data_IF_498523433639
#
_entry.id   IF_498523433639
#
_cell.length_a   1.000
_cell.length_b   1.000
_cell.length_c   1.000
_cell.angle_alpha   90.00
_cell.angle_beta   90.00
_cell.angle_gamma   90.00
#
_symmetry.space_group_name_H-M   'P 1'
#
loop_
_entity.id
_entity.type
_entity.pdbx_description
1 polymer ?
#
# COMPACT_ATOMS: atom_id res chain seq x y z
N UNK A 1 14.94 14.45 -6.78
CA UNK A 1 16.34 15.57 -6.41
C UNK A 1 15.76 16.49 -5.38
N UNK A 2 16.26 16.34 -4.31
CA UNK A 2 15.85 17.60 -3.18
C UNK A 2 16.14 18.47 -3.06
N UNK A 3 16.10 19.70 -2.52
CA UNK A 3 16.76 20.93 -2.60
C UNK A 3 16.90 21.57 -0.84
N UNK A 4 18.06 22.39 -0.65
CA UNK A 4 17.60 22.78 0.85
C UNK A 4 19.09 23.33 0.47
N UNK A 5 18.89 24.95 0.86
CA UNK A 5 19.36 26.30 1.01
C UNK A 5 20.75 26.23 0.12
N UNK A 6 20.73 26.15 -1.13
CA UNK A 6 21.19 26.04 -2.39
C UNK A 6 22.38 24.66 -2.45
N UNK A 7 22.12 23.99 -2.07
CA UNK A 7 22.28 22.29 -1.84
C UNK A 7 21.69 21.29 -2.61
N UNK A 8 21.76 20.85 -4.14
CA UNK A 8 20.91 20.10 -4.06
C UNK A 8 21.41 18.51 -3.97
N UNK A 9 20.72 17.45 -2.96
CA UNK A 9 20.70 16.50 -2.87
C UNK A 9 20.21 15.46 -3.53
N UNK A 10 20.53 14.07 -3.81
CA UNK A 10 19.39 13.12 -4.40
C UNK A 10 19.67 12.21 -3.45
N UNK A 11 18.39 11.33 -3.16
CA UNK A 11 17.94 10.61 -2.08
C UNK A 11 17.56 9.34 -2.92
N UNK A 12 18.10 8.40 -2.18
CA UNK A 12 17.83 6.96 -2.70
C UNK A 12 17.10 6.24 -1.25
N UNK A 13 16.16 5.79 -1.85
CA UNK A 13 14.95 5.18 -0.34
C UNK A 13 13.96 3.77 -1.10
N UNK A 14 13.86 2.71 -0.22
CA UNK A 14 12.63 1.86 -0.58
C UNK A 14 11.34 2.33 -0.22
N UNK A 15 11.27 3.52 0.37
CA UNK A 15 10.21 4.20 0.71
C UNK A 15 10.05 5.23 0.15
N UNK A 16 9.09 5.78 -0.78
CA UNK A 16 8.43 6.95 -1.13
C UNK A 16 8.89 8.35 -0.16
N UNK A 17 9.64 9.32 -0.90
CA UNK A 17 10.27 10.61 -0.56
C UNK A 17 9.61 11.59 -0.81
N UNK A 18 8.45 12.17 -0.03
CA UNK A 18 7.58 13.61 -0.29
C UNK A 18 8.62 14.65 0.62
N UNK A 19 8.67 15.95 -0.22
CA UNK A 19 9.40 16.76 0.15
C UNK A 19 8.60 17.85 0.67
N UNK A 20 8.53 18.70 2.10
CA UNK A 20 7.63 19.39 2.39
C UNK A 20 8.39 20.44 2.98
N UNK A 21 9.35 21.76 1.83
CA UNK A 21 10.18 22.66 2.63
C UNK A 21 11.07 21.89 3.27
N UNK A 22 11.11 21.89 4.49
CA UNK A 22 12.59 21.95 5.26
C UNK A 22 12.44 20.69 5.98
N UNK A 23 11.40 19.83 5.52
CA UNK A 23 10.94 18.09 6.05
C UNK A 23 11.13 17.14 4.95
N UNK A 24 11.85 16.13 5.41
CA UNK A 24 11.16 14.51 4.42
C UNK A 24 10.21 13.54 5.52
N UNK A 25 9.42 13.48 4.65
CA UNK A 25 7.78 12.34 4.79
C UNK A 25 9.00 11.00 3.95
N UNK A 26 8.79 10.35 5.02
CA UNK A 26 9.33 8.84 4.49
C UNK A 26 8.29 7.66 4.65
N UNK A 27 7.25 7.61 3.44
CA UNK A 27 6.36 6.54 3.34
C UNK A 27 6.67 5.31 2.64
N UNK A 28 7.20 4.00 3.47
CA UNK A 28 7.28 2.53 3.73
C UNK A 28 6.02 1.48 3.65
N UNK A 29 5.85 1.24 2.54
CA UNK A 29 4.56 -0.11 2.44
C UNK A 29 5.09 -1.20 2.89
N UNK A 30 4.78 -1.46 3.94
CA UNK A 30 4.58 -3.21 4.65
C UNK A 30 6.47 -3.78 5.20
N UNK A 31 6.88 -2.59 5.33
CA UNK A 31 8.45 -2.57 5.92
C UNK A 31 8.56 -1.50 6.94
N UNK A 32 8.49 -1.87 8.36
CA UNK A 32 9.08 -1.22 9.43
C UNK A 32 10.51 -1.03 9.43
N UNK A 33 11.08 -1.13 8.52
CA UNK A 33 13.39 -1.25 8.55
C UNK A 33 13.46 -1.01 7.05
N UNK A 34 13.47 0.05 6.62
CA UNK A 34 14.00 0.96 5.18
C UNK A 34 14.91 1.74 5.70
N UNK A 35 16.24 1.51 4.53
CA UNK A 35 17.07 2.32 3.78
C UNK A 35 16.58 3.93 3.84
N UNK A 36 17.68 4.78 3.21
CA UNK A 36 17.94 5.99 3.18
C UNK A 36 18.82 6.40 2.68
N UNK A 37 19.42 6.82 1.44
CA UNK A 37 20.95 6.96 0.86
C UNK A 37 20.89 8.28 0.46
N UNK A 38 21.58 8.93 1.11
CA UNK A 38 21.77 10.69 0.47
C UNK A 38 23.04 10.97 -0.25
N UNK A 39 22.89 11.81 -1.84
CA UNK A 39 23.89 11.76 -2.22
C UNK A 39 24.22 13.42 -2.83
N UNK A 40 25.62 14.38 -2.49
CA UNK A 40 26.59 13.81 -2.28
C UNK A 40 26.48 13.48 -0.51
N UNK A 41 27.99 12.81 -0.08
CA UNK A 41 27.64 12.98 1.42
C UNK A 41 27.87 14.15 1.91
N UNK A 42 27.53 14.27 3.21
CA UNK A 42 26.53 15.69 3.92
C UNK A 42 26.19 17.01 3.23
N UNK A 43 25.29 16.47 2.01
CA UNK A 43 24.25 17.50 1.24
C UNK A 43 23.09 17.87 2.22
N UNK A 44 22.99 17.06 3.54
CA UNK A 44 21.94 16.99 3.99
C UNK A 44 22.39 17.04 5.36
N UNK A 45 21.84 17.51 6.12
CA UNK A 45 21.66 17.35 7.42
C UNK A 45 20.20 17.28 8.17
N UNK A 46 20.24 16.17 8.69
CA UNK A 46 19.41 16.03 9.80
C UNK A 46 19.02 16.36 10.94
N UNK A 47 17.82 16.76 10.92
CA UNK A 47 17.15 17.07 13.31
C UNK A 47 16.92 15.83 13.66
N UNK A 48 16.31 15.33 14.58
CA UNK A 48 15.92 14.67 15.44
C UNK A 48 16.14 12.76 14.43
N UNK A 49 17.55 12.84 14.60
CA UNK A 49 17.46 11.11 13.76
C UNK A 49 17.21 9.89 15.18
N UNK A 50 16.87 10.00 15.86
CA UNK A 50 16.84 9.14 16.96
C UNK A 50 16.18 7.44 16.54
N UNK A 51 15.27 7.53 15.24
CA UNK A 51 15.04 6.62 14.62
C UNK A 51 15.99 6.25 13.82
N UNK A 52 16.98 6.72 13.67
CA UNK A 52 18.12 7.08 12.24
C UNK A 52 19.50 5.51 12.69
N UNK A 53 19.57 4.74 12.61
CA UNK A 53 21.03 4.07 12.43
C UNK A 53 21.62 4.49 11.40
N UNK A 54 23.06 5.81 11.29
CA UNK A 54 23.91 5.96 10.17
C UNK A 54 24.74 4.32 9.78
N UNK A 55 24.67 4.28 9.08
CA UNK A 55 25.68 3.43 8.51
C UNK A 55 27.19 4.23 8.07
N UNK A 56 28.57 3.86 8.75
CA UNK A 56 29.33 4.44 8.50
C UNK A 56 29.77 3.20 7.35
N UNK A 57 30.63 3.86 6.23
CA UNK A 57 31.18 3.01 5.72
C UNK A 57 32.09 4.53 4.45
N UNK A 58 33.08 4.52 3.51
CA UNK A 58 33.92 5.37 3.15
C UNK A 58 33.46 5.54 1.35
N UNK A 59 31.63 5.78 1.20
CA UNK A 59 31.15 5.89 0.19
C UNK A 59 30.76 7.19 0.13
N UNK A 60 30.69 7.80 -1.23
CA UNK A 60 30.23 9.25 -1.53
C UNK A 60 28.80 9.49 -1.05
N UNK A 61 28.19 8.21 -0.04
CA UNK A 61 26.64 9.02 0.33
C UNK A 61 26.74 8.84 1.68
N UNK A 62 25.78 9.34 2.49
CA UNK A 62 25.44 9.18 3.73
C UNK A 62 24.16 8.31 3.98
N UNK A 63 24.68 6.77 4.28
CA UNK A 63 23.55 5.89 4.35
C UNK A 63 22.81 5.93 5.84
N UNK A 64 21.87 5.34 6.00
CA UNK A 64 20.41 5.85 7.19
C UNK A 64 20.02 4.42 6.93
N UNK A 65 19.91 3.60 7.99
CA UNK A 65 18.36 2.90 8.36
C UNK A 65 17.60 3.98 9.32
N UNK A 66 16.26 3.61 8.58
CA UNK A 66 15.43 3.90 9.61
C UNK A 66 14.34 3.04 10.16
N UNK A 67 14.31 2.70 11.47
CA UNK A 67 13.43 1.69 12.07
C UNK A 67 12.41 2.26 12.96
N UNK A 68 11.45 2.15 12.72
CA UNK A 68 9.89 2.33 13.65
C UNK A 68 9.43 1.38 14.14
N UNK A 69 8.61 1.44 14.77
CA UNK A 69 7.80 0.29 15.25
C UNK A 69 7.00 -0.69 14.60
N UNK A 70 6.85 -1.39 14.67
CA UNK A 70 6.28 -2.52 13.87
C UNK A 70 4.92 -2.39 13.68
N UNK A 71 3.67 -2.74 13.12
CA UNK A 71 2.95 -2.66 13.62
C UNK A 71 1.86 -4.00 12.73
N UNK A 72 0.92 -4.26 13.23
CA UNK A 72 0.59 -5.76 12.53
C UNK A 72 -0.88 -5.84 12.93
N UNK A 73 -1.42 -5.26 11.91
CA UNK A 73 -3.11 -5.12 11.82
C UNK A 73 -4.10 -6.23 11.96
N UNK A 74 -4.85 -6.83 12.72
CA UNK A 74 -5.51 -7.75 12.43
C UNK A 74 -6.78 -7.95 11.45
N UNK A 75 -6.99 -8.89 10.82
CA UNK A 75 -7.84 -8.88 9.93
C UNK A 75 -9.28 -9.48 10.31
N UNK A 76 -9.93 -8.76 10.40
CA UNK A 76 -11.24 -9.51 10.62
C UNK A 76 -12.55 -9.13 9.73
N UNK A 77 -12.22 -10.54 9.11
CA UNK A 77 -13.63 -10.49 7.64
C UNK A 77 -14.82 -11.82 7.91
N UNK A 78 -15.56 -11.75 7.41
CA UNK A 78 -16.64 -12.58 6.98
C UNK A 78 -16.96 -12.90 6.04
N UNK A 79 -16.78 -14.01 5.21
CA UNK A 79 -17.55 -14.15 3.96
C UNK A 79 -18.98 -14.65 3.87
N UNK A 80 -19.41 -13.99 3.17
CA UNK A 80 -20.89 -13.95 2.85
C UNK A 80 -21.55 -15.06 1.94
N UNK A 81 -20.84 -14.94 0.82
CA UNK A 81 -20.92 -15.70 -0.65
C UNK A 81 -19.85 -16.40 -1.00
N UNK A 82 -19.77 -16.99 -1.71
CA UNK A 82 -18.75 -17.10 -2.82
C UNK A 82 -17.51 -15.84 -3.76
N UNK A 83 -18.85 -14.98 -3.38
CA UNK A 83 -18.31 -13.71 -4.25
C UNK A 83 -18.91 -12.79 -3.93
N UNK A 84 -18.97 -12.39 -2.13
CA UNK A 84 -19.00 -11.48 -1.19
C UNK A 84 -18.17 -11.48 -0.48
N UNK A 85 -17.39 -10.61 0.48
CA UNK A 85 -16.58 -10.36 1.98
C UNK A 85 -17.16 -9.18 2.23
N UNK A 86 -17.40 -9.47 3.87
CA UNK A 86 -17.13 -7.87 4.78
C UNK A 86 -15.94 -7.99 5.22
N UNK A 87 -15.31 -6.51 5.17
CA UNK A 87 -14.06 -6.00 6.35
C UNK A 87 -14.20 -5.71 7.07
N UNK A 88 -13.82 -5.12 8.59
CA UNK A 88 -14.00 -4.59 9.43
C UNK A 88 -12.89 -3.38 8.54
N UNK A 89 -13.07 -2.12 8.81
CA UNK A 89 -12.29 -1.46 8.88
C UNK A 89 -11.33 -1.19 10.01
N UNK A 90 -9.72 -1.55 10.10
CA UNK A 90 -8.73 -0.91 10.91
C UNK A 90 -8.83 0.25 11.79
N UNK A 91 -8.54 0.26 12.92
CA UNK A 91 -7.91 1.22 13.24
C UNK A 91 -6.44 1.74 13.14
N UNK A 92 -6.16 3.14 12.55
CA UNK A 92 -5.37 3.19 11.71
C UNK A 92 -4.24 4.01 13.71
N UNK A 93 -3.35 3.19 14.03
CA UNK A 93 -2.29 3.37 15.03
C UNK A 93 -1.50 4.28 14.53
N UNK A 94 -0.79 5.07 15.59
CA UNK A 94 -0.06 5.99 15.05
C UNK A 94 1.50 5.48 15.20
N UNK A 95 1.67 6.42 13.80
CA UNK A 95 3.34 5.99 12.79
C UNK A 95 2.66 5.57 11.40
N UNK A 96 1.65 5.20 11.59
CA UNK A 96 0.54 4.63 10.15
C UNK A 96 0.54 6.00 9.30
N UNK A 97 0.85 5.79 8.22
CA UNK A 97 0.15 7.01 7.04
C UNK A 97 -0.94 6.19 7.04
N UNK A 98 -1.38 5.23 6.52
CA UNK A 98 -2.50 4.17 5.83
C UNK A 98 -2.06 2.81 6.25
N UNK A 99 -3.25 1.95 6.05
CA UNK A 99 -3.00 0.27 5.76
C UNK A 99 -3.95 0.09 4.43
N UNK A 100 -3.65 -1.09 3.75
CA UNK A 100 -3.64 -0.87 2.66
C UNK A 100 -4.30 -2.34 2.54
N UNK A 101 -6.15 -2.39 2.17
CA UNK A 101 -6.28 -4.07 1.95
C UNK A 101 -5.69 -4.73 0.27
N UNK A 102 -4.80 -5.66 0.35
CA UNK A 102 -4.77 -5.98 -0.56
C UNK A 102 -5.77 -7.39 -0.80
N UNK A 103 -6.09 -8.12 -1.89
CA UNK A 103 -7.21 -8.79 -2.14
C UNK A 103 -6.61 -9.49 -4.05
N UNK A 104 -6.41 -10.70 -3.33
CA UNK A 104 -6.07 -11.60 -4.30
C UNK A 104 -7.43 -12.27 -4.83
N UNK A 105 -8.04 -11.70 -6.11
CA UNK A 105 -9.67 -12.12 -6.35
C UNK A 105 -8.99 -13.07 -7.93
N UNK A 106 -10.12 -13.82 -7.96
CA UNK A 106 -10.28 -13.93 -9.27
C UNK A 106 -11.57 -13.49 -9.96
N UNK A 107 -12.37 -12.73 -10.59
CA UNK A 107 -13.24 -11.94 -10.99
C UNK A 107 -13.29 -11.32 -12.25
N UNK A 108 -14.30 -10.63 -12.88
CA UNK A 108 -14.33 -9.89 -13.41
C UNK A 108 -14.07 -8.61 -13.05
N UNK A 109 -15.04 -7.97 -12.05
CA UNK A 109 -15.38 -6.28 -11.24
C UNK A 109 -14.86 -6.64 -9.81
N UNK A 110 -13.97 -6.21 -8.90
CA UNK A 110 -14.31 -5.98 -7.43
C UNK A 110 -14.99 -4.38 -7.43
N UNK A 111 -15.89 -4.81 -6.52
CA UNK A 111 -16.87 -3.55 -5.98
C UNK A 111 -16.56 -3.70 -4.41
N UNK A 112 -16.20 -2.30 -3.91
CA UNK A 112 -16.13 -1.95 -2.89
C UNK A 112 -17.68 -1.21 -2.55
N UNK A 113 -18.58 -1.49 -1.80
CA UNK A 113 -19.23 -0.40 -0.97
C UNK A 113 -19.09 -0.04 0.88
N UNK A 114 -19.29 1.07 0.92
CA UNK A 114 -19.65 1.60 2.49
C UNK A 114 -20.70 2.46 2.51
N UNK A 115 -21.27 1.62 3.46
CA UNK A 115 -22.72 2.22 3.80
C UNK A 115 -23.78 1.89 2.59
N UNK A 116 -23.62 0.99 2.21
CA UNK A 116 -24.37 1.20 0.82
C UNK A 116 -23.77 1.81 -0.66
N UNK A 117 -23.08 2.65 -0.22
CA UNK A 117 -22.17 3.25 -1.59
C UNK A 117 -21.38 2.48 -2.16
N UNK A 118 -21.23 2.98 -3.18
CA UNK A 118 -19.83 2.18 -4.24
C UNK A 118 -18.65 3.40 -3.98
N UNK A 119 -17.77 3.28 -3.30
CA UNK A 119 -16.67 3.95 -2.92
C UNK A 119 -15.68 3.45 -3.92
N UNK A 120 -15.52 2.04 -4.15
CA UNK A 120 -14.11 1.93 -4.86
C UNK A 120 -14.51 0.85 -5.90
N UNK A 121 -13.72 0.69 -7.08
CA UNK A 121 -14.05 -0.52 -7.89
C UNK A 121 -12.50 -1.21 -8.56
N UNK A 122 -12.34 -1.75 -8.80
CA UNK A 122 -11.06 -2.65 -9.70
C UNK A 122 -11.35 -4.11 -10.80
N UNK A 123 -10.96 -3.22 -12.43
CA UNK A 123 -11.45 -4.37 -13.47
C UNK A 123 -10.20 -5.59 -13.24
N UNK A 124 -10.37 -6.44 -12.85
CA UNK A 124 -9.41 -7.82 -12.74
C UNK A 124 -8.16 -7.77 -14.40
N UNK A 125 -7.12 -8.10 -13.43
CA UNK A 125 -5.78 -7.51 -14.52
C UNK A 125 -4.53 -8.55 -13.97
N UNK A 126 -5.38 -9.80 -13.29
CA UNK A 126 -4.73 -10.82 -12.86
C UNK A 126 -3.66 -10.48 -11.56
N UNK A 127 -3.61 -9.01 -11.28
CA UNK A 127 -2.87 -8.38 -10.39
C UNK A 127 -3.83 -8.61 -8.94
N UNK A 128 -3.09 -8.40 -7.72
CA UNK A 128 -4.08 -7.97 -6.67
C UNK A 128 -4.74 -6.84 -6.51
N UNK A 129 -5.99 -6.33 -6.01
CA UNK A 129 -6.32 -5.39 -5.98
C UNK A 129 -5.73 -4.33 -4.57
N UNK A 130 -5.36 -2.98 -4.66
CA UNK A 130 -4.82 -2.68 -3.18
C UNK A 130 -5.83 -1.40 -3.07
N UNK A 131 -6.25 -1.17 -2.00
CA UNK A 131 -7.32 -0.02 -1.74
C UNK A 131 -6.90 0.22 -0.09
N UNK A 132 -5.83 1.60 0.05
CA UNK A 132 -5.83 2.47 1.12
C UNK A 132 -7.24 2.72 1.77
N UNK A 133 -7.39 2.54 2.85
CA UNK A 133 -8.27 2.05 3.89
C UNK A 133 -8.45 3.59 4.90
N UNK A 134 -7.45 4.18 4.94
CA UNK A 134 -7.29 5.80 5.90
C UNK A 134 -8.73 6.36 5.45
N UNK A 135 -9.29 6.47 4.44
CA UNK A 135 -9.74 7.78 3.75
C UNK A 135 -11.59 6.86 3.87
N UNK A 136 -11.38 5.88 4.89
CA UNK A 136 -12.90 5.61 5.33
C UNK A 136 -13.03 5.52 6.78
N UNK A 137 -11.89 5.08 7.68
CA UNK A 137 -11.73 4.82 8.49
C UNK A 137 -12.54 6.07 9.47
N UNK A 138 -13.61 5.90 10.14
CA UNK A 138 -14.41 7.20 11.00
C UNK A 138 -15.77 7.65 10.10
N UNK A 139 -15.51 7.30 8.57
CA UNK A 139 -16.69 8.11 8.05
C UNK A 139 -17.94 7.12 7.50
N UNK A 140 -18.08 5.74 7.93
CA UNK A 140 -18.91 4.64 8.20
C UNK A 140 -19.78 4.14 9.73
N UNK A 141 -20.78 4.02 9.85
CA UNK A 141 -21.69 4.09 10.51
C UNK A 141 -21.50 2.73 10.87
N UNK A 142 -21.29 1.08 10.20
CA UNK A 142 -21.18 0.27 9.93
C UNK A 142 -19.70 -0.14 10.44
N UNK A 143 -18.70 0.48 9.98
CA UNK A 143 -17.33 0.33 10.41
C UNK A 143 -16.49 -0.68 9.46
N UNK A 144 -17.34 -1.07 8.45
CA UNK A 144 -17.45 -2.53 7.76
C UNK A 144 -17.20 -1.79 5.92
N UNK A 145 -16.38 -2.23 5.73
CA UNK A 145 -16.16 -2.37 3.81
C UNK A 145 -17.48 -3.84 3.24
N UNK A 146 -17.87 -3.69 2.66
CA UNK A 146 -19.17 -4.69 1.71
C UNK A 146 -18.27 -4.63 0.33
N UNK A 147 -17.38 -5.69 0.01
CA UNK A 147 -16.88 -6.42 -1.79
C UNK A 147 -17.81 -7.39 -2.30
N UNK A 148 -18.18 -7.14 -3.48
CA UNK A 148 -18.72 -7.84 -4.27
C UNK A 148 -17.84 -8.22 -5.62
N UNK A 149 -17.86 -9.40 -5.98
CA UNK A 149 -17.15 -9.66 -7.04
C UNK A 149 -18.04 -10.32 -8.16
N UNK A 150 -18.03 -9.56 -9.52
CA UNK A 150 -18.54 -10.27 -10.59
C UNK A 150 -17.52 -10.85 -10.90
N UNK A 151 -18.32 -12.31 -11.76
CA UNK A 151 -17.68 -13.66 -12.18
C UNK A 151 -17.25 -13.29 -13.36
N UNK A 152 -16.53 -13.85 -13.77
CA UNK A 152 -15.71 -13.71 -15.18
C UNK A 152 -16.55 -14.87 -15.69
N UNK A 153 -16.46 -14.74 -17.26
CA UNK A 153 -16.83 -15.40 -18.13
C UNK A 153 -16.23 -15.62 -18.95
N UNK A 154 -15.97 -16.59 -20.17
CA UNK A 154 -14.63 -16.81 -20.84
C UNK A 154 -15.27 -16.11 -22.29
N UNK A 155 -16.64 -15.95 -22.42
CA UNK A 155 -16.39 -14.75 -23.22
C UNK A 155 -15.98 -13.15 -23.68
N UNK A 156 -15.43 -13.05 -21.92
CA UNK A 156 -15.54 -11.73 -21.89
C UNK A 156 -14.66 -11.48 -22.72
N UNK A 157 -14.66 -9.56 -23.69
CA UNK A 157 -13.59 -9.32 -24.73
C UNK A 157 -12.62 -9.15 -24.38
N UNK A 158 -12.03 -8.85 -23.04
CA UNK A 158 -11.10 -8.17 -22.54
C UNK A 158 -10.06 -9.26 -22.02
N UNK A 159 -10.14 -10.28 -22.57
CA UNK A 159 -9.49 -11.51 -21.82
C UNK A 159 -8.48 -11.54 -22.89
N UNK A 160 -8.55 -10.67 -24.15
CA UNK A 160 -7.61 -10.81 -25.18
C UNK A 160 -6.42 -10.14 -24.72
N UNK A 161 -6.68 -8.68 -23.62
CA UNK A 161 -5.44 -7.97 -23.25
C UNK A 161 -4.97 -8.26 -22.43
N UNK A 162 -5.50 -9.41 -21.41
CA UNK A 162 -4.30 -10.30 -19.90
C UNK A 162 -3.47 -10.44 -20.73
N UNK A 163 -2.30 -10.27 -19.73
CA UNK A 163 -1.15 -11.09 -20.05
C UNK A 163 -1.05 -12.71 -19.58
N UNK A 164 -0.61 -13.35 -20.17
CA UNK A 164 -0.77 -15.32 -20.13
C UNK A 164 -0.55 -15.55 -19.11
N UNK A 165 -0.09 -15.02 -17.78
CA UNK A 165 -0.22 -15.66 -16.53
C UNK A 165 -0.97 -15.21 -15.76
N UNK A 166 -2.36 -14.28 -16.00
CA UNK A 166 -2.88 -13.47 -15.84
C UNK A 166 -4.55 -14.53 -16.33
N UNK A 167 -4.31 -15.03 -17.40
CA UNK A 167 -5.63 -15.47 -17.78
C UNK A 167 -5.81 -16.80 -17.15
N UNK A 168 -7.28 -16.53 -17.06
CA UNK A 168 -8.08 -17.59 -15.96
C UNK A 168 -8.18 -19.17 -17.02
N UNK A 169 -8.00 -20.62 -16.25
CA UNK A 169 -8.31 -21.56 -16.88
C UNK A 169 -9.59 -21.54 -16.60
N UNK A 170 -10.53 -21.40 -17.83
CA UNK A 170 -11.80 -22.34 -18.03
C UNK A 170 -12.84 -23.09 -17.97
N UNK A 171 -13.36 -24.20 -17.45
CA UNK A 171 -13.68 -25.31 -17.79
C UNK A 171 -15.07 -25.08 -18.75
N UNK A 172 -15.22 -26.26 -18.93
CA UNK A 172 -17.01 -26.19 -20.24
C UNK A 172 -17.63 -25.11 -19.78
N UNK A 173 -18.27 -24.06 -20.40
CA UNK A 173 -18.98 -22.91 -19.78
C UNK A 173 -19.36 -22.53 -18.35
N UNK A 174 -18.34 -22.47 -18.13
CA UNK A 174 -18.11 -21.93 -16.47
C UNK A 174 -17.77 -20.83 -16.33
N UNK A 175 -18.45 -19.90 -15.26
CA UNK A 175 -17.94 -18.66 -14.95
C UNK A 175 -16.67 -18.96 -13.80
N UNK A 176 -15.96 -17.95 -13.21
CA UNK A 176 -15.24 -17.86 -12.25
C UNK A 176 -15.16 -16.77 -11.01
N UNK A 177 -15.39 -16.82 -9.97
CA UNK A 177 -15.22 -16.17 -8.89
C UNK A 177 -14.33 -16.98 -8.05
N UNK A 178 -13.72 -16.23 -7.36
CA UNK A 178 -12.73 -16.45 -5.92
C UNK A 178 -12.59 -15.27 -5.49
N UNK A 179 -12.77 -15.88 -4.25
CA UNK A 179 -11.42 -14.48 -3.28
C UNK A 179 -10.51 -15.49 -2.34
N UNK A 180 -9.26 -15.39 -3.24
CA UNK A 180 -8.50 -16.30 -3.05
C UNK A 180 -7.38 -15.76 -1.79
N UNK A 181 -7.28 -14.53 -1.54
CA UNK A 181 -6.34 -14.46 -0.15
C UNK A 181 -7.11 -12.27 0.14
N UNK A 182 -6.80 -12.24 1.38
CA UNK A 182 -7.22 -10.86 2.32
C UNK A 182 -5.92 -10.47 2.71
N UNK A 183 -5.29 -9.58 2.95
CA UNK A 183 -4.45 -8.90 3.92
C UNK A 183 -4.11 -7.65 3.66
N UNK A 184 -3.74 -6.76 5.27
CA UNK A 184 -3.59 -5.73 5.35
C UNK A 184 -2.18 -5.83 5.53
N UNK A 185 -1.67 -4.58 5.31
CA UNK A 185 -0.29 -3.87 4.35
C UNK A 185 -0.34 -2.86 5.26
N UNK A 186 0.56 -2.48 6.14
CA UNK A 186 0.74 -1.40 6.77
C UNK A 186 1.64 -0.50 6.12
N UNK A 187 1.27 1.06 5.93
CA UNK A 187 2.04 2.03 5.38
C UNK A 187 2.68 2.51 6.52
N UNK A 188 3.80 2.67 6.71
CA UNK A 188 4.77 3.46 7.51
C UNK A 188 4.82 4.45 7.36
N UNK A 189 4.87 5.90 8.09
CA UNK A 189 5.65 7.42 8.26
C UNK A 189 6.15 7.21 9.15
N UNK A 190 7.28 8.08 8.50
CA UNK A 190 8.52 8.53 9.04
C UNK A 190 9.03 10.05 8.67
N UNK A 191 9.33 11.26 9.67
CA UNK A 191 9.00 12.39 9.13
C UNK A 191 10.23 13.56 10.06
N UNK A 192 11.26 13.77 9.21
CA UNK A 192 12.77 14.61 9.58
C UNK A 192 12.78 15.42 8.65
N UNK A 193 13.31 16.51 9.86
CA UNK A 193 13.37 17.87 9.27
C UNK A 193 15.16 17.72 8.88
N UNK A 194 15.24 18.54 7.93
CA UNK A 194 17.06 18.78 7.35
C UNK A 194 16.68 20.35 7.78
N UNK A 195 18.28 20.67 8.15
CA UNK A 195 18.70 21.52 8.52
C UNK A 195 19.04 22.69 7.77
#
# INVERSE_FOLDING_TARGET
MISADDQKAICFSEAIILKDRNQLQLLSLGKANFSLSVYPKGSLVFENTSEMKVQKDNFPTDDYTVSVPEVSPVLDKNLTAEDKVQVKLPVLEKGLNDIFLNIDYLGDVGLAYLDNTLVADDFYKGLPWNIGLKQFIGQSKSNELQFYFRPIYKTAPYLVDLLPQALPKFERDSKLVDIKKLIFVPEYTFTIKIK
#
